data_IF_211352329543
#
_entry.id   IF_211352329543
#
_cell.length_a   1.000
_cell.length_b   1.000
_cell.length_c   1.000
_cell.angle_alpha   90.00
_cell.angle_beta   90.00
_cell.angle_gamma   90.00
#
_symmetry.space_group_name_H-M   'P 1'
#
loop_
_entity.id
_entity.type
_entity.pdbx_description
1 polymer ?
#
# COMPACT_ATOMS: atom_id res chain seq x y z
N UNK A 1 15.86 5.98 -5.05
CA UNK A 1 15.41 7.07 -4.24
C UNK A 1 13.97 7.39 -4.21
N UNK A 2 13.07 6.95 -3.19
CA UNK A 2 12.00 7.23 -3.29
C UNK A 2 11.48 8.75 -3.08
N UNK A 3 10.86 9.48 -3.83
CA UNK A 3 10.53 11.07 -3.42
C UNK A 3 9.90 10.53 -1.81
N UNK A 4 10.23 11.75 -1.45
CA UNK A 4 10.19 12.26 0.03
C UNK A 4 8.44 12.10 -0.33
N UNK A 5 7.77 11.42 0.88
CA UNK A 5 6.34 11.39 0.99
C UNK A 5 6.25 12.35 1.47
N UNK A 6 5.25 13.05 1.03
CA UNK A 6 4.54 14.76 1.13
C UNK A 6 3.80 14.52 2.10
N UNK A 7 3.97 14.84 3.94
CA UNK A 7 3.42 14.73 4.74
C UNK A 7 2.73 16.07 4.95
N UNK A 8 1.19 15.10 5.51
CA UNK A 8 0.59 16.46 5.59
C UNK A 8 -0.29 15.79 6.96
N UNK A 9 -1.19 17.32 7.67
CA UNK A 9 -2.12 16.41 8.84
C UNK A 9 -3.32 16.13 8.26
N UNK A 10 -3.81 15.31 9.24
CA UNK A 10 -4.88 14.71 8.44
C UNK A 10 -5.48 13.65 8.94
N UNK A 11 -6.37 12.83 8.55
CA UNK A 11 -7.34 11.48 9.31
C UNK A 11 -6.25 10.49 8.52
N UNK A 12 -6.18 9.36 9.64
CA UNK A 12 -4.94 8.67 9.40
C UNK A 12 -6.46 7.33 8.50
N UNK A 13 -6.31 6.99 7.28
CA UNK A 13 -7.72 6.02 6.75
C UNK A 13 -7.46 4.71 7.19
N UNK A 14 -6.46 3.96 7.37
CA UNK A 14 -6.28 2.87 7.84
C UNK A 14 -6.56 2.25 9.40
N UNK A 15 -6.09 1.86 10.54
CA UNK A 15 -6.68 0.55 11.77
C UNK A 15 -6.73 1.84 13.02
N UNK A 16 -5.46 3.13 12.80
CA UNK A 16 -5.88 3.74 14.10
C UNK A 16 -6.54 5.01 13.88
N UNK A 17 -7.28 5.01 12.99
CA UNK A 17 -8.33 6.24 12.60
C UNK A 17 -8.32 7.90 12.83
N UNK A 18 -6.72 7.83 13.58
CA UNK A 18 -6.72 9.32 14.30
C UNK A 18 -7.08 10.24 13.34
N UNK A 19 -7.89 11.50 13.65
CA UNK A 19 -8.35 12.45 12.83
C UNK A 19 -7.01 14.07 12.52
N UNK A 20 -6.06 14.00 13.57
CA UNK A 20 -4.92 14.70 13.63
C UNK A 20 -3.11 14.00 13.64
N UNK A 21 -2.86 13.50 12.97
CA UNK A 21 -2.02 12.52 12.93
C UNK A 21 -1.27 13.43 11.44
N UNK A 22 0.26 13.29 11.51
CA UNK A 22 0.72 13.33 10.38
C UNK A 22 0.69 12.26 9.52
N UNK A 23 0.03 12.31 8.37
CA UNK A 23 -0.18 11.18 6.98
C UNK A 23 0.41 11.64 5.75
N UNK A 24 0.84 10.20 4.79
CA UNK A 24 1.06 10.52 3.99
C UNK A 24 0.57 9.85 2.66
N UNK A 25 0.68 10.62 1.52
CA UNK A 25 -0.07 9.99 0.70
C UNK A 25 -0.05 8.53 0.33
N UNK A 26 -0.70 7.47 0.00
CA UNK A 26 -0.11 5.90 0.06
C UNK A 26 -1.19 5.53 -1.31
N UNK A 27 -1.32 6.12 -2.05
CA UNK A 27 -2.09 5.59 -3.00
C UNK A 27 -3.68 6.41 -3.69
N UNK A 28 -4.25 5.73 -4.77
CA UNK A 28 -5.45 6.29 -4.94
C UNK A 28 -6.41 4.93 -4.32
N UNK A 29 -7.42 5.20 -3.57
CA UNK A 29 -8.51 4.55 -3.48
C UNK A 29 -9.94 4.97 -5.04
N UNK A 30 -10.23 3.57 -5.43
CA UNK A 30 -11.29 3.54 -6.36
C UNK A 30 -13.02 3.17 -5.53
N UNK A 31 -13.79 4.23 -5.34
CA UNK A 31 -15.29 3.56 -4.89
C UNK A 31 -15.94 4.11 -6.43
N UNK A 32 -17.17 3.77 -6.00
CA UNK A 32 -18.24 4.00 -7.33
C UNK A 32 -18.44 4.89 -8.01
N UNK A 33 -18.01 6.19 -6.93
CA UNK A 33 -18.75 7.63 -7.91
C UNK A 33 -17.39 8.33 -7.79
N UNK A 34 -15.86 7.21 -8.07
CA UNK A 34 -14.61 8.20 -8.58
C UNK A 34 -13.68 7.85 -7.54
N UNK A 35 -12.07 8.24 -8.25
CA UNK A 35 -11.01 7.89 -7.19
C UNK A 35 -10.72 9.18 -6.73
N UNK A 36 -10.50 8.61 -5.02
CA UNK A 36 -9.82 9.85 -4.40
C UNK A 36 -8.47 9.28 -3.43
N UNK A 37 -7.56 10.19 -3.17
CA UNK A 37 -6.43 9.50 -2.40
C UNK A 37 -6.58 9.41 -0.96
N UNK A 38 -5.52 8.12 -0.69
CA UNK A 38 -5.51 7.63 0.31
C UNK A 38 -4.36 8.03 1.30
N UNK A 39 -4.61 7.96 2.65
CA UNK A 39 -3.80 8.89 3.63
C UNK A 39 -3.23 7.60 4.99
N UNK A 40 -2.39 7.62 5.40
CA UNK A 40 -1.66 6.93 6.79
C UNK A 40 -0.25 8.06 7.54
N UNK A 41 -0.71 7.31 8.42
CA UNK A 41 0.42 8.20 10.01
C UNK A 41 1.19 7.12 9.59
N UNK A 42 2.64 6.87 10.21
CA UNK A 42 3.92 6.47 10.29
C UNK A 42 3.91 5.15 10.47
N UNK A 43 2.75 4.85 11.77
CA UNK A 43 2.73 3.89 12.75
C UNK A 43 2.09 2.46 11.65
N UNK A 44 0.87 2.98 11.31
CA UNK A 44 0.01 2.45 10.09
C UNK A 44 0.34 1.79 8.71
N UNK A 45 1.82 2.96 8.18
CA UNK A 45 1.92 2.51 7.25
C UNK A 45 3.10 1.21 7.39
N UNK A 46 3.71 1.44 8.14
CA UNK A 46 4.85 0.54 8.91
C UNK A 46 4.32 -0.70 9.21
N UNK A 47 3.22 -0.50 9.86
CA UNK A 47 2.09 -1.73 9.92
C UNK A 47 1.78 -3.06 8.40
N UNK A 48 1.39 -2.05 7.66
CA UNK A 48 1.00 -2.42 6.52
C UNK A 48 2.24 -2.97 5.86
N UNK A 49 3.50 -1.90 5.62
CA UNK A 49 4.82 -2.86 4.85
C UNK A 49 4.82 -3.76 5.24
N UNK A 50 5.01 -3.86 6.51
CA UNK A 50 5.47 -5.53 6.98
C UNK A 50 4.55 -7.12 6.74
N UNK A 51 3.06 -6.72 6.27
CA UNK A 51 1.70 -7.40 5.90
C UNK A 51 2.47 -7.84 4.34
N UNK A 52 2.34 -6.51 3.36
CA UNK A 52 2.58 -6.86 2.46
C UNK A 52 4.19 -6.94 2.14
N UNK A 53 4.94 -7.13 3.14
CA UNK A 53 6.55 -7.56 2.56
C UNK A 53 6.42 -9.44 2.91
N UNK A 54 5.32 -9.69 4.03
CA UNK A 54 5.15 -11.28 4.71
C UNK A 54 4.52 -11.90 3.23
N UNK A 55 3.41 -11.08 2.62
CA UNK A 55 2.63 -11.08 1.59
C UNK A 55 3.72 -11.95 0.30
N UNK A 56 4.28 -10.64 0.41
CA UNK A 56 5.73 -11.18 -1.03
C UNK A 56 6.33 -12.28 -0.93
N UNK A 57 6.95 -12.81 0.18
CA UNK A 57 7.84 -14.03 0.71
C UNK A 57 7.05 -14.67 0.68
N UNK A 58 5.58 -15.23 0.73
CA UNK A 58 4.69 -16.06 0.99
C UNK A 58 4.72 -16.55 -0.47
N UNK A 59 4.66 -15.89 -1.48
CA UNK A 59 3.89 -16.21 -2.86
C UNK A 59 4.99 -16.57 -3.48
N UNK A 60 6.09 -16.68 -3.53
CA UNK A 60 7.02 -17.58 -3.54
C UNK A 60 7.73 -16.94 -5.10
N UNK A 61 8.43 -17.59 -6.03
CA UNK A 61 8.33 -17.20 -7.64
C UNK A 61 7.40 -17.68 -8.14
N UNK A 62 6.62 -17.03 -8.74
CA UNK A 62 5.64 -17.42 -9.71
C UNK A 62 6.12 -17.75 -10.95
N UNK A 63 6.55 -19.38 -11.21
CA UNK A 63 7.03 -19.94 -12.45
C UNK A 63 5.67 -20.04 -13.20
N UNK A 64 6.00 -19.01 -14.20
CA UNK A 64 5.45 -19.22 -15.50
C UNK A 64 5.89 -20.77 -16.74
N UNK A 65 5.08 -21.51 -15.73
CA UNK A 65 5.08 -22.65 -16.44
C UNK A 65 4.63 -21.89 -18.24
N UNK A 66 5.94 -21.80 -19.04
CA UNK A 66 6.04 -21.93 -20.47
C UNK A 66 5.43 -23.20 -21.22
N UNK A 67 3.53 -22.64 -21.49
CA UNK A 67 3.44 -24.06 -22.50
C UNK A 67 3.62 -23.81 -24.04
N UNK A 68 4.82 -24.67 -24.13
CA UNK A 68 5.22 -24.18 -25.65
C UNK A 68 6.34 -25.06 -25.64
N UNK A 69 7.04 -26.20 -24.98
CA UNK A 69 8.32 -27.02 -25.58
C UNK A 69 6.87 -28.42 -25.91
N UNK A 70 6.70 -28.01 -27.35
CA UNK A 70 6.33 -29.01 -28.16
C UNK A 70 6.77 -29.03 -29.38
N UNK A 71 7.86 -28.55 -30.02
CA UNK A 71 8.24 -29.05 -31.23
C UNK A 71 10.04 -29.28 -31.63
#
# INVERSE_FOLDING_TARGET
>A
MTRAAQWQRGTCWLYCRRTDALVAWIGPVHVSGGTVPMYACPDCLNALERMAYQRLRAQGPHIHRRAGEQR
#
